data_IF_368910869023
#
_entry.id   IF_368910869023
#
_cell.length_a   1.000
_cell.length_b   1.000
_cell.length_c   1.000
_cell.angle_alpha   90.00
_cell.angle_beta   90.00
_cell.angle_gamma   90.00
#
_symmetry.space_group_name_H-M   'P 1'
#
loop_
_entity.id
_entity.type
_entity.pdbx_description
1 polymer ?
#
# COMPACT_ATOMS: atom_id res chain seq x y z
N UNK A 1 17.37 3.26 -15.79
CA UNK A 1 16.08 3.94 -15.44
C UNK A 1 15.06 3.75 -16.72
N UNK A 2 15.03 3.72 -18.28
CA UNK A 2 14.57 3.01 -19.23
C UNK A 2 13.46 1.99 -18.50
N UNK A 3 14.46 0.82 -18.44
CA UNK A 3 13.43 -0.45 -18.21
C UNK A 3 12.78 -0.21 -17.34
N UNK A 4 12.89 0.52 -15.67
CA UNK A 4 12.13 0.43 -14.71
C UNK A 4 10.81 1.21 -15.34
N UNK A 5 10.90 2.46 -16.17
CA UNK A 5 9.83 3.04 -16.88
C UNK A 5 8.76 2.07 -17.79
N UNK A 6 9.52 1.48 -18.20
CA UNK A 6 9.01 0.57 -18.75
C UNK A 6 8.09 -0.17 -18.17
N UNK A 7 8.59 -1.23 -17.09
CA UNK A 7 8.07 -2.00 -16.63
C UNK A 7 6.78 -1.22 -15.67
N UNK A 8 7.05 -0.28 -15.11
CA UNK A 8 5.96 1.20 -14.43
C UNK A 8 4.65 1.12 -16.11
N UNK A 9 4.87 1.45 -17.35
CA UNK A 9 4.01 1.66 -17.99
C UNK A 9 3.22 0.20 -18.77
N UNK A 10 3.99 -0.94 -18.46
CA UNK A 10 3.63 -2.12 -19.02
C UNK A 10 2.26 -2.66 -17.56
N UNK A 11 2.88 -2.78 -16.64
CA UNK A 11 2.40 -2.47 -15.51
C UNK A 11 0.73 -1.99 -15.40
N UNK A 12 1.09 -0.26 -15.60
CA UNK A 12 0.01 0.87 -15.49
C UNK A 12 -0.96 0.30 -16.85
N UNK A 13 -0.66 0.12 -18.05
CA UNK A 13 -1.76 -0.50 -18.99
C UNK A 13 -2.16 -1.95 -18.58
N UNK A 14 -1.76 -2.61 -17.93
CA UNK A 14 -2.40 -3.83 -17.59
C UNK A 14 -3.42 -3.63 -16.61
N UNK A 15 -3.47 -2.28 -15.85
CA UNK A 15 -3.92 -2.09 -14.47
C UNK A 15 -5.12 -1.30 -14.80
N UNK A 16 -4.77 -0.57 -16.17
CA UNK A 16 -5.52 0.25 -16.69
C UNK A 16 -6.85 -0.46 -17.30
N UNK A 17 -6.48 -2.02 -18.70
CA UNK A 17 -6.99 -2.95 -18.78
C UNK A 17 -8.36 -3.56 -17.80
N UNK A 18 -7.40 -4.07 -16.60
CA UNK A 18 -7.99 -4.38 -15.71
C UNK A 18 -8.62 -3.82 -14.46
N UNK A 19 -8.82 -2.34 -14.40
CA UNK A 19 -9.38 -1.38 -13.38
C UNK A 19 -9.68 -1.82 -12.31
N UNK A 20 -11.11 -2.80 -12.53
CA UNK A 20 -12.16 -3.05 -11.36
C UNK A 20 -11.60 -4.15 -10.41
N UNK A 21 -10.08 -4.60 -10.95
CA UNK A 21 -9.44 -5.82 -9.90
C UNK A 21 -8.42 -5.44 -9.17
N UNK A 22 -8.41 -5.04 -7.71
CA UNK A 22 -7.95 -4.65 -6.79
C UNK A 22 -6.44 -5.46 -6.97
N UNK A 23 -5.89 -6.49 -7.23
CA UNK A 23 -4.99 -7.02 -7.66
C UNK A 23 -4.02 -6.70 -8.56
N UNK A 24 -4.25 -6.04 -9.75
CA UNK A 24 -3.39 -4.86 -10.73
C UNK A 24 -3.38 -4.10 -10.00
N UNK A 25 -4.58 -3.25 -9.39
CA UNK A 25 -3.98 -1.78 -9.12
C UNK A 25 -2.78 -1.91 -8.20
N UNK A 26 -3.17 -3.02 -6.77
CA UNK A 26 -1.77 -3.47 -5.79
C UNK A 26 -0.38 -3.63 -6.34
N UNK A 27 -0.05 -4.61 -7.54
CA UNK A 27 0.75 -4.85 -8.34
C UNK A 27 1.48 -3.02 -9.01
N UNK A 28 0.55 -2.47 -9.41
CA UNK A 28 0.95 -1.26 -10.26
C UNK A 28 1.36 -0.26 -9.18
N UNK A 29 0.97 -0.30 -7.77
CA UNK A 29 1.38 0.36 -7.07
C UNK A 29 2.43 0.00 -6.11
N UNK A 30 2.67 -1.38 -6.30
CA UNK A 30 4.20 -1.76 -5.66
C UNK A 30 5.14 -1.59 -6.59
N UNK A 31 4.91 -1.46 -7.89
CA UNK A 31 6.06 -1.26 -9.40
C UNK A 31 6.46 0.21 -9.58
N UNK A 32 5.71 0.79 -9.06
CA UNK A 32 5.66 2.50 -9.38
C UNK A 32 6.54 2.73 -7.50
N UNK A 33 6.41 2.47 -6.27
CA UNK A 33 6.86 2.48 -5.55
C UNK A 33 8.34 2.26 -5.24
N UNK A 34 8.78 1.22 -5.69
CA UNK A 34 9.64 0.43 -6.17
C UNK A 34 10.78 0.87 -6.74
N UNK A 35 9.89 1.28 -7.89
CA UNK A 35 10.90 2.72 -9.54
C UNK A 35 11.61 3.64 -8.42
N UNK A 36 10.47 4.41 -8.01
CA UNK A 36 10.66 5.08 -6.83
C UNK A 36 12.13 5.17 -6.07
N UNK A 37 12.07 4.00 -5.11
CA UNK A 37 12.81 3.82 -4.13
C UNK A 37 14.00 3.46 -4.79
N UNK A 38 14.15 3.25 -6.10
CA UNK A 38 15.02 3.08 -6.27
C UNK A 38 15.22 4.12 -7.07
N UNK A 39 14.98 5.31 -7.78
CA UNK A 39 15.89 6.04 -7.79
C UNK A 39 16.23 7.23 -6.75
N UNK A 40 15.31 7.29 -5.33
CA UNK A 40 15.65 7.86 -4.33
C UNK A 40 16.89 7.42 -3.81
N UNK A 41 17.27 6.37 -4.03
CA UNK A 41 18.38 5.75 -3.61
C UNK A 41 19.89 6.31 -4.33
N UNK A 42 19.53 5.93 -5.90
CA UNK A 42 20.71 6.38 -6.56
C UNK A 42 20.98 8.03 -6.44
N UNK A 43 20.15 8.80 -5.53
CA UNK A 43 19.99 10.33 -5.78
C UNK A 43 20.56 10.36 -4.51
N UNK A 44 20.22 9.82 -3.47
CA UNK A 44 21.06 9.56 -2.09
C UNK A 44 22.11 9.29 -2.18
N UNK A 45 22.98 8.39 -3.14
CA UNK A 45 24.33 7.79 -3.30
C UNK A 45 25.29 8.89 -4.38
N UNK A 46 24.47 9.53 -4.79
CA UNK A 46 25.25 10.76 -5.92
C UNK A 46 25.40 11.74 -5.24
N UNK A 47 24.32 12.79 -4.42
CA UNK A 47 24.92 13.65 -3.48
C UNK A 47 25.90 13.25 -2.27
N UNK A 48 26.28 12.27 -1.84
CA UNK A 48 27.59 11.23 -1.46
C UNK A 48 28.70 11.37 -1.93
N UNK A 49 28.49 11.16 -3.08
CA UNK A 49 30.00 11.11 -4.24
C UNK A 49 30.06 12.75 -3.75
N UNK A 50 28.92 13.53 -4.43
CA UNK A 50 29.31 15.22 -4.74
C UNK A 50 29.87 15.72 -3.52
N UNK A 51 29.27 15.35 -2.32
CA UNK A 51 30.12 15.99 -0.97
C UNK A 51 31.82 15.68 -0.83
N UNK A 52 31.49 13.84 -0.64
CA UNK A 52 33.13 13.35 -1.31
C UNK A 52 34.19 13.98 -1.83
N UNK A 53 33.64 14.33 -3.12
CA UNK A 53 34.18 15.47 -3.68
C UNK A 53 34.40 16.95 -3.91
N UNK A 54 33.80 17.63 -3.12
CA UNK A 54 33.95 19.17 -2.50
C UNK A 54 34.69 19.10 -1.44
N UNK A 55 35.15 17.53 -0.36
CA UNK A 55 35.60 17.67 0.93
C UNK A 55 37.30 17.47 0.26
N UNK A 56 37.59 16.59 -1.00
CA UNK A 56 38.44 16.63 -1.64
C UNK A 56 39.57 17.32 -1.96
N UNK A 57 38.11 18.31 -2.64
CA UNK A 57 38.51 19.50 -3.35
C UNK A 57 38.72 20.95 -2.51
N UNK A 58 38.38 20.68 -1.37
CA UNK A 58 38.57 21.95 -0.62
C UNK A 58 37.66 22.65 -0.76
N UNK A 59 36.20 22.18 -1.29
CA UNK A 59 35.18 23.07 -1.70
C UNK A 59 33.64 23.34 -0.91
N UNK A 60 32.86 24.22 -1.13
CA UNK A 60 31.61 24.24 -0.96
C UNK A 60 30.94 23.12 -1.82
N UNK A 61 30.10 22.16 -1.07
CA UNK A 61 29.38 21.25 -1.67
C UNK A 61 28.22 22.16 -2.23
N UNK A 62 28.14 23.33 -1.95
CA UNK A 62 26.70 23.59 -3.74
C UNK A 62 27.37 24.39 -4.78
N UNK A 63 29.18 24.39 -4.68
CA UNK A 63 29.87 25.36 -6.01
C UNK A 63 30.12 23.84 -6.46
N UNK A 64 29.99 22.80 -6.44
CA UNK A 64 29.46 20.82 -6.71
C UNK A 64 28.68 20.99 -7.82
N UNK A 65 28.99 20.88 -9.04
CA UNK A 65 27.37 20.12 -9.80
C UNK A 65 27.61 19.43 -10.81
N UNK A 66 26.61 18.29 -11.05
CA UNK A 66 26.60 17.17 -11.77
C UNK A 66 25.68 17.17 -13.05
N UNK A 67 26.30 16.41 -13.85
CA UNK A 67 25.64 16.19 -15.27
C UNK A 67 24.42 15.13 -15.32
N UNK A 68 24.09 14.58 -14.24
CA UNK A 68 23.05 13.62 -13.96
C UNK A 68 22.83 13.27 -12.21
N UNK A 69 21.87 12.94 -11.90
CA UNK A 69 21.27 12.63 -10.87
C UNK A 69 21.48 11.37 -10.25
N UNK A 70 21.54 10.42 -11.09
CA UNK A 70 22.17 9.12 -10.98
C UNK A 70 23.78 9.21 -11.16
N UNK A 71 24.54 7.88 -10.36
CA UNK A 71 25.91 7.90 -10.46
C UNK A 71 25.75 6.67 -11.69
N UNK A 72 26.19 7.13 -12.89
CA UNK A 72 26.83 6.97 -13.85
C UNK A 72 28.29 7.04 -14.01
N UNK A 73 28.97 6.18 -14.71
CA UNK A 73 30.24 6.13 -15.14
C UNK A 73 30.66 7.09 -16.24
N UNK A 74 31.74 8.23 -16.29
CA UNK A 74 31.84 8.90 -17.05
C UNK A 74 30.82 10.57 -17.25
N UNK A 75 30.12 10.47 -16.01
CA UNK A 75 29.48 11.92 -15.35
C UNK A 75 30.33 12.49 -15.06
N UNK A 76 29.59 14.25 -15.88
CA UNK A 76 30.54 15.24 -15.45
C UNK A 76 30.25 15.98 -14.26
N UNK A 77 31.44 16.40 -13.66
CA UNK A 77 31.16 17.35 -12.42
C UNK A 77 31.79 18.63 -12.54
N UNK A 78 31.51 19.54 -12.74
CA UNK A 78 31.64 21.11 -12.72
C UNK A 78 32.17 21.85 -11.16
N UNK A 79 33.41 22.27 -11.03
CA UNK A 79 33.81 22.35 -10.07
C UNK A 79 33.99 23.86 -10.37
N UNK A 80 33.69 25.16 -10.01
CA UNK A 80 34.03 26.45 -10.40
C UNK A 80 33.77 26.84 -11.72
N UNK A 81 35.24 26.85 -12.70
CA UNK A 81 35.13 26.78 -13.89
C UNK A 81 35.71 25.59 -14.38
N UNK A 82 35.95 24.73 -13.69
CA UNK A 82 36.45 23.75 -14.53
C UNK A 82 36.26 22.51 -14.36
N UNK A 83 35.60 21.50 -15.37
CA UNK A 83 35.02 20.57 -15.11
C UNK A 83 35.69 19.26 -15.64
N UNK A 84 35.52 17.99 -14.70
CA UNK A 84 35.54 16.56 -14.41
C UNK A 84 34.98 15.79 -14.74
N UNK A 85 35.43 14.39 -15.53
CA UNK A 85 34.88 13.19 -15.91
C UNK A 85 35.31 12.26 -14.76
N UNK A 86 34.14 11.98 -14.06
CA UNK A 86 34.17 10.93 -12.79
C UNK A 86 33.85 9.85 -13.66
N UNK A 87 35.53 9.03 -13.01
CA UNK A 87 35.84 7.29 -13.55
C UNK A 87 35.27 6.55 -12.72
N UNK A 88 34.24 5.61 -12.07
CA UNK A 88 34.11 4.68 -11.46
C UNK A 88 34.78 3.20 -11.75
N UNK A 89 35.55 2.58 -11.08
CA UNK A 89 35.77 1.57 -11.26
C UNK A 89 34.48 0.28 -11.25
N UNK A 90 34.64 -0.83 -11.07
CA UNK A 90 33.77 -1.67 -11.19
C UNK A 90 33.18 -1.77 -10.52
N UNK A 91 33.22 -1.33 -9.03
CA UNK A 91 32.36 -1.79 -7.88
C UNK A 91 31.62 -0.19 -7.30
N UNK A 92 31.80 0.51 -8.26
CA UNK A 92 31.50 2.44 -8.03
C UNK A 92 31.97 2.66 -6.64
N UNK A 93 32.66 2.19 -5.53
CA UNK A 93 33.36 2.18 -4.55
C UNK A 93 34.30 2.92 -4.21
N UNK A 94 35.12 3.09 -5.45
CA UNK A 94 36.18 4.29 -5.93
C UNK A 94 35.81 5.15 -6.79
N UNK A 95 36.17 6.19 -7.59
CA UNK A 95 35.97 7.13 -8.26
C UNK A 95 37.88 8.01 -8.54
N UNK A 96 37.80 7.92 -9.69
CA UNK A 96 39.01 8.50 -10.55
C UNK A 96 38.16 10.31 -11.22
N UNK A 97 39.07 11.21 -11.11
CA UNK A 97 38.40 12.18 -11.86
C UNK A 97 39.32 12.99 -12.57
N UNK A 98 39.34 13.28 -14.45
CA UNK A 98 39.90 13.26 -14.82
C UNK A 98 39.75 15.10 -15.44
N UNK A 99 40.24 15.70 -15.67
CA UNK A 99 40.21 17.14 -16.06
C UNK A 99 39.50 17.19 -17.75
N UNK A 100 38.62 17.62 -18.04
CA UNK A 100 38.01 17.79 -19.12
C UNK A 100 37.34 19.50 -19.87
N UNK A 101 37.51 19.51 -20.89
CA UNK A 101 36.94 20.76 -21.76
C UNK A 101 35.98 20.35 -22.32
N UNK A 102 34.91 21.15 -21.64
CA UNK A 102 33.84 20.79 -22.41
C UNK A 102 33.59 21.29 -24.50
N UNK A 103 33.30 20.35 -25.12
CA UNK A 103 32.94 20.77 -26.33
C UNK A 103 32.03 21.37 -26.49
N UNK A 104 31.29 21.49 -25.46
CA UNK A 104 29.56 22.35 -26.11
C UNK A 104 28.99 22.40 -24.40
N UNK A 105 28.67 23.51 -23.46
CA UNK A 105 28.76 23.92 -22.54
C UNK A 105 27.03 24.46 -22.32
N UNK A 106 26.96 23.14 -21.18
CA UNK A 106 25.75 22.88 -21.03
C UNK A 106 24.76 24.17 -20.09
N UNK A 107 23.59 24.57 -21.28
CA UNK A 107 22.25 25.58 -21.58
C UNK A 107 21.96 25.55 -19.32
N UNK A 108 21.88 24.32 -18.97
CA UNK A 108 21.14 23.93 -17.49
C UNK A 108 22.28 22.92 -16.74
N UNK A 109 23.16 23.83 -15.36
CA UNK A 109 23.29 23.01 -14.57
C UNK A 109 22.60 22.53 -13.44
N UNK A 110 22.44 21.28 -13.30
CA UNK A 110 21.61 20.42 -11.47
C UNK A 110 22.33 20.67 -10.69
N UNK A 111 21.50 22.16 -10.10
CA UNK A 111 22.40 22.24 -8.61
C UNK A 111 21.50 21.33 -7.39
N UNK A 112 22.27 20.23 -7.20
CA UNK A 112 22.22 19.79 -5.99
C UNK A 112 21.63 20.40 -4.73
N UNK A 113 20.30 21.12 -5.02
CA UNK A 113 19.83 21.26 -3.53
C UNK A 113 18.80 21.43 -3.26
N UNK A 114 18.03 20.40 -2.71
CA UNK A 114 16.98 20.61 -1.88
C UNK A 114 16.99 21.09 -0.34
N UNK A 115 16.99 22.47 -0.49
CA UNK A 115 16.92 23.06 0.62
C UNK A 115 15.61 23.80 0.87
N UNK A 116 14.77 23.44 1.61
CA UNK A 116 13.15 23.99 2.06
C UNK A 116 13.48 24.86 3.12
N UNK A 117 14.29 25.98 2.64
CA UNK A 117 14.61 27.37 4.07
C UNK A 117 13.39 27.61 4.42
N UNK A 118 12.52 27.39 5.66
CA UNK A 118 11.79 27.65 6.67
C UNK A 118 12.37 27.45 7.56
N UNK A 119 13.50 28.21 8.36
CA UNK A 119 14.19 27.72 10.02
C UNK A 119 14.99 28.56 10.27
N UNK A 120 15.28 29.52 11.34
CA UNK A 120 16.56 29.96 11.02
C UNK A 120 17.02 28.48 12.34
N UNK A 121 18.83 28.25 12.57
CA UNK A 121 19.13 27.28 13.40
C UNK A 121 19.01 28.05 14.47
N UNK A 122 18.86 27.21 15.81
CA UNK A 122 19.17 27.94 16.93
C UNK A 122 20.22 27.75 17.52
N UNK A 123 21.08 28.26 18.36
CA UNK A 123 22.91 27.94 18.85
C UNK A 123 22.65 26.12 19.31
N UNK A 124 21.86 25.60 19.70
CA UNK A 124 21.94 24.37 19.69
C UNK A 124 22.60 23.08 18.49
N UNK A 125 22.54 23.71 17.51
CA UNK A 125 22.40 23.09 16.10
C UNK A 125 20.87 22.35 15.59
N UNK A 126 19.82 22.40 16.07
CA UNK A 126 19.01 22.29 15.98
C UNK A 126 17.97 23.07 14.39
N UNK A 127 17.97 22.56 13.25
CA UNK A 127 16.80 22.94 12.26
C UNK A 127 15.67 22.85 12.39
N UNK A 128 14.88 23.62 12.94
CA UNK A 128 13.71 23.58 13.67
C UNK A 128 12.71 23.63 11.98
N UNK A 129 13.23 24.00 10.64
CA UNK A 129 12.50 24.37 9.64
C UNK A 129 12.92 22.68 8.92
N UNK A 130 13.78 22.27 9.05
CA UNK A 130 14.41 20.62 8.58
C UNK A 130 13.37 19.66 9.30
N UNK A 131 12.39 20.07 10.62
CA UNK A 131 11.90 19.35 11.69
C UNK A 131 10.60 19.59 10.68
N UNK A 132 10.19 20.45 10.44
CA UNK A 132 8.45 21.07 9.98
C UNK A 132 8.27 19.93 8.69
N UNK A 133 9.90 20.36 7.81
CA UNK A 133 9.49 19.43 6.67
C UNK A 133 9.61 17.85 6.87
N UNK A 134 10.27 17.63 7.66
CA UNK A 134 9.62 15.92 7.54
C UNK A 134 8.19 15.74 7.73
N UNK A 135 7.82 16.55 9.24
CA UNK A 135 6.78 16.14 8.91
C UNK A 135 5.72 16.62 8.36
N UNK A 136 5.47 17.17 7.81
CA UNK A 136 4.90 17.56 6.47
C UNK A 136 5.28 16.36 5.24
N UNK A 137 6.32 16.11 5.05
CA UNK A 137 6.69 14.75 4.30
C UNK A 137 6.09 13.52 4.93
N UNK A 138 6.30 13.56 6.44
CA UNK A 138 5.76 12.48 6.70
C UNK A 138 4.05 12.18 6.71
N UNK A 139 3.36 13.35 7.04
CA UNK A 139 1.75 13.43 6.94
C UNK A 139 1.34 13.17 5.68
N UNK A 140 1.79 13.67 4.17
CA UNK A 140 1.97 13.09 2.67
C UNK A 140 1.99 11.95 2.98
N UNK A 141 2.99 11.27 3.22
CA UNK A 141 3.33 9.94 2.78
C UNK A 141 2.61 8.91 3.70
N UNK A 142 1.71 9.11 5.11
CA UNK A 142 0.66 8.44 5.49
C UNK A 142 -0.94 8.77 4.58
N UNK A 143 -0.93 9.83 4.24
CA UNK A 143 -2.35 10.29 3.78
C UNK A 143 -2.42 9.55 2.27
N UNK A 144 -0.86 9.58 1.32
CA UNK A 144 -0.87 8.68 0.04
C UNK A 144 -0.83 7.10 0.40
N UNK A 145 0.31 7.01 1.70
CA UNK A 145 -0.39 5.07 2.01
C UNK A 145 -1.97 4.60 2.45
N UNK A 146 -2.49 5.66 2.64
CA UNK A 146 -3.97 5.05 2.99
C UNK A 146 -4.84 4.91 1.64
N UNK A 147 -4.81 6.24 1.16
CA UNK A 147 -5.54 6.63 0.08
C UNK A 147 -5.07 5.19 -1.31
N UNK A 148 -3.89 4.78 -1.68
CA UNK A 148 -3.19 3.49 -2.24
C UNK A 148 -3.94 2.34 -1.62
N UNK A 149 -3.54 2.32 -0.55
CA UNK A 149 -3.95 1.07 0.09
C UNK A 149 -5.37 0.67 0.30
N UNK A 150 -6.65 2.06 0.02
CA UNK A 150 -8.09 1.72 0.74
C UNK A 150 -8.16 1.93 1.94
N UNK A 151 -9.60 2.27 2.26
CA UNK A 151 -10.15 2.55 4.20
C UNK A 151 -9.79 1.68 4.57
N UNK A 152 -9.05 0.31 4.82
CA UNK A 152 -8.88 -0.39 5.44
C UNK A 152 -8.07 -0.07 6.62
N UNK A 153 -7.17 0.59 6.19
CA UNK A 153 -6.47 1.43 7.22
C UNK A 153 -6.97 2.31 8.27
N UNK A 154 -7.99 2.76 8.11
CA UNK A 154 -8.91 3.59 8.83
C UNK A 154 -9.71 2.85 10.08
N UNK A 155 -9.97 1.95 9.56
CA UNK A 155 -10.92 0.97 9.69
C UNK A 155 -9.92 -1.03 9.83
N UNK A 156 -9.19 -1.14 10.67
CA UNK A 156 -8.26 -2.32 10.29
C UNK A 156 -9.27 -3.76 10.40
N UNK A 157 -8.97 -3.84 9.23
CA UNK A 157 -10.03 -5.27 8.53
C UNK A 157 -9.52 -6.65 9.28
N UNK A 158 -8.21 -6.11 9.97
CA UNK A 158 -7.20 -7.27 10.04
C UNK A 158 -6.09 -6.75 10.78
N UNK A 159 -5.00 -8.02 11.52
CA UNK A 159 -4.31 -7.58 12.24
C UNK A 159 -2.66 -6.91 11.58
N UNK A 160 -2.50 -7.00 10.08
CA UNK A 160 -1.50 -6.21 9.53
C UNK A 160 -2.03 -4.76 9.32
N UNK A 161 -2.94 -4.45 9.22
CA UNK A 161 -3.46 -3.31 9.26
C UNK A 161 -3.49 -2.37 10.36
N UNK A 162 -3.59 -2.89 11.38
CA UNK A 162 -3.14 -2.16 12.91
C UNK A 162 -1.65 -2.45 12.78
N UNK A 163 -0.95 -3.50 12.83
CA UNK A 163 0.39 -3.30 12.94
C UNK A 163 1.36 -2.29 11.86
N UNK A 164 0.47 -2.26 10.84
CA UNK A 164 0.54 -1.33 9.75
C UNK A 164 0.69 0.38 10.38
N UNK A 165 -0.21 0.69 11.01
CA UNK A 165 -0.17 2.45 11.82
C UNK A 165 0.71 2.23 12.34
N UNK A 166 0.90 1.28 13.41
CA UNK A 166 2.09 1.52 14.85
C UNK A 166 3.65 2.19 14.19
N UNK A 167 3.35 0.90 13.19
CA UNK A 167 4.84 1.09 12.77
C UNK A 167 5.02 2.08 12.31
N UNK A 168 4.27 2.73 11.33
CA UNK A 168 4.36 3.56 10.25
C UNK A 168 4.34 5.25 11.68
N UNK A 169 3.57 5.47 12.57
CA UNK A 169 3.83 5.78 13.56
C UNK A 169 5.02 6.38 14.35
N UNK A 170 5.54 5.10 14.76
CA UNK A 170 6.56 5.05 15.63
C UNK A 170 7.97 5.64 14.23
N UNK A 171 8.13 4.96 13.43
CA UNK A 171 9.20 5.65 12.23
C UNK A 171 8.81 7.09 11.89
N UNK A 172 7.79 7.98 12.06
CA UNK A 172 7.81 9.44 11.61
C UNK A 172 7.90 9.63 13.04
N UNK A 173 7.10 9.14 14.13
CA UNK A 173 7.57 9.59 15.30
C UNK A 173 9.03 9.90 15.59
N UNK A 174 9.74 8.88 15.86
CA UNK A 174 11.27 8.63 15.70
C UNK A 174 12.11 9.46 14.83
N UNK A 175 11.69 9.79 13.68
CA UNK A 175 12.98 10.09 12.53
C UNK A 175 12.66 12.02 12.62
N UNK A 176 12.11 12.47 12.59
CA UNK A 176 11.48 13.83 12.66
C UNK A 176 12.51 14.33 13.80
N UNK A 177 12.44 13.57 14.73
CA UNK A 177 13.48 14.43 15.91
C UNK A 177 14.96 14.26 15.58
N UNK A 178 15.44 13.42 15.19
CA UNK A 178 16.87 13.05 14.16
C UNK A 178 17.34 13.86 13.56
N UNK A 179 18.04 14.73 14.35
CA UNK A 179 19.04 15.92 12.88
C UNK A 179 20.04 15.16 12.37
N UNK A 180 20.89 14.05 12.16
CA UNK A 180 21.51 12.75 11.76
C UNK A 180 20.51 12.36 10.17
N UNK A 181 19.19 12.45 10.78
CA UNK A 181 18.83 11.87 9.19
C UNK A 181 18.11 13.07 8.61
N UNK A 182 18.65 12.81 7.39
CA UNK A 182 18.11 14.11 6.34
C UNK A 182 16.68 13.67 6.21
N UNK A 183 15.82 14.45 5.26
CA UNK A 183 14.76 14.49 4.59
C UNK A 183 14.65 13.54 3.41
N UNK A 184 15.61 13.23 2.76
CA UNK A 184 15.91 12.18 1.49
C UNK A 184 15.81 10.91 1.77
N UNK A 185 16.81 11.07 3.44
CA UNK A 185 16.94 9.61 3.97
C UNK A 185 15.46 9.26 4.57
N UNK A 186 14.47 9.88 5.01
CA UNK A 186 13.76 9.85 5.84
C UNK A 186 12.56 9.61 4.47
N UNK A 187 12.46 10.20 3.44
CA UNK A 187 11.54 9.80 1.89
C UNK A 187 11.99 8.06 1.90
N UNK A 188 13.38 7.88 1.79
CA UNK A 188 13.92 6.60 1.53
C UNK A 188 12.94 5.60 2.47
N UNK A 189 13.47 5.97 3.75
CA UNK A 189 12.91 4.82 4.87
C UNK A 189 11.54 4.65 4.64
N UNK A 190 10.39 5.87 4.60
CA UNK A 190 9.07 5.61 3.90
C UNK A 190 8.78 4.77 2.90
N UNK A 191 9.57 5.08 1.64
CA UNK A 191 9.09 4.44 0.75
C UNK A 191 9.88 2.66 0.40
N UNK A 192 10.76 2.44 1.76
CA UNK A 192 11.06 0.89 1.84
C UNK A 192 9.71 0.52 2.70
N UNK A 193 9.78 0.79 3.79
CA UNK A 193 8.19 0.57 4.07
C UNK A 193 7.32 0.37 3.27
N UNK A 194 6.87 1.32 2.44
CA UNK A 194 5.89 1.44 1.55
C UNK A 194 5.98 -0.02 0.71
N UNK A 195 7.62 -0.24 0.69
CA UNK A 195 7.25 -1.92 -0.59
C UNK A 195 6.89 -2.99 0.02
N UNK A 196 7.27 -2.91 1.52
CA UNK A 196 7.52 -3.59 2.20
C UNK A 196 5.60 -3.71 1.87
N UNK A 197 4.92 -3.22 2.64
CA UNK A 197 3.21 -3.23 2.91
C UNK A 197 2.96 -3.62 1.57
N UNK A 198 3.20 -2.80 1.08
CA UNK A 198 2.44 -3.26 -0.29
C UNK A 198 2.74 -4.84 -1.05
N UNK A 199 4.15 -5.25 -0.89
CA UNK A 199 4.83 -6.67 -1.35
C UNK A 199 3.82 -8.17 -0.37
N UNK A 200 3.36 -6.97 1.12
CA UNK A 200 2.84 -8.35 1.59
C UNK A 200 1.20 -8.06 1.68
N UNK A 201 0.72 -6.81 1.07
CA UNK A 201 -0.57 -6.89 0.54
C UNK A 201 -0.87 -7.54 -0.91
N UNK A 202 0.13 -7.37 -1.72
CA UNK A 202 0.20 -8.07 -2.83
C UNK A 202 0.28 -10.05 -2.93
N UNK A 203 1.18 -10.32 -1.85
CA UNK A 203 1.14 -11.72 -1.56
C UNK A 203 -0.02 -12.30 -0.99
N UNK A 204 -0.91 -11.68 0.16
CA UNK A 204 -1.86 -12.40 0.74
C UNK A 204 -2.77 -12.32 -0.14
N UNK A 205 -3.04 -11.10 -1.24
CA UNK A 205 -4.63 -10.83 -2.16
C UNK A 205 -3.79 -12.26 -3.10
N UNK A 206 -2.48 -12.81 -3.03
CA UNK A 206 -2.56 -13.66 -4.30
C UNK A 206 -2.92 -15.21 -4.23
N UNK A 207 -2.55 -15.65 -2.58
CA UNK A 207 -2.43 -17.08 -2.01
C UNK A 207 -3.35 -16.77 -0.63
N UNK A 208 -4.55 -17.35 -1.22
CA UNK A 208 -5.16 -18.35 0.35
C UNK A 208 -4.33 -18.53 1.10
N UNK A 209 -3.06 -19.33 1.25
CA UNK A 209 -2.60 -19.88 2.36
C UNK A 209 -1.68 -19.15 2.89
N UNK A 210 -0.56 -17.65 2.05
CA UNK A 210 -0.30 -16.88 2.48
C UNK A 210 -1.08 -16.11 3.68
N UNK A 211 -2.65 -15.34 3.01
CA UNK A 211 -3.57 -14.66 3.90
C UNK A 211 -3.85 -15.45 5.12
N UNK A 212 -4.28 -16.90 4.76
CA UNK A 212 -4.30 -17.33 5.87
C UNK A 212 -3.41 -17.89 7.00
N UNK A 213 -1.63 -17.77 6.68
CA UNK A 213 -0.77 -17.49 7.78
C UNK A 213 -1.02 -16.03 8.56
N UNK A 214 -0.75 -15.01 7.71
CA UNK A 214 -0.67 -13.77 8.01
C UNK A 214 -1.34 -13.23 8.81
N UNK A 215 -2.71 -13.33 7.89
CA UNK A 215 -4.27 -12.31 8.56
C UNK A 215 -4.85 -13.42 9.60
N UNK A 216 -4.76 -14.68 9.21
CA UNK A 216 -5.54 -15.86 10.02
C UNK A 216 -6.78 -16.01 9.04
N UNK A 217 -7.47 -16.86 9.77
CA UNK A 217 -8.96 -16.99 9.45
C UNK A 217 -10.10 -16.66 10.48
N UNK A 218 -11.54 -16.09 10.13
CA UNK A 218 -12.32 -15.81 10.94
C UNK A 218 -13.07 -17.39 11.49
N UNK A 219 -13.33 -17.40 12.47
CA UNK A 219 -13.46 -18.16 13.69
C UNK A 219 -14.83 -18.35 13.93
N UNK A 220 -15.93 -19.22 13.58
CA UNK A 220 -17.13 -18.90 14.33
C UNK A 220 -16.83 -19.90 15.85
N UNK A 221 -17.55 -19.02 16.51
CA UNK A 221 -17.14 -19.35 17.71
C UNK A 221 -18.70 -20.10 18.37
N UNK A 222 -19.43 -18.90 17.91
CA UNK A 222 -20.92 -19.59 18.19
C UNK A 222 -21.68 -20.02 17.85
N UNK A 223 -22.51 -20.96 17.51
CA UNK A 223 -23.33 -21.44 15.91
C UNK A 223 -24.86 -22.01 16.93
N UNK A 224 -25.50 -21.29 16.78
CA UNK A 224 -26.93 -21.40 17.18
C UNK A 224 -27.10 -21.89 18.37
N UNK A 225 -26.82 -20.83 19.86
CA UNK A 225 -26.51 -20.92 20.80
C UNK A 225 -25.65 -22.04 21.65
N UNK A 226 -24.87 -22.50 20.47
CA UNK A 226 -23.63 -23.51 20.77
C UNK A 226 -22.61 -22.91 21.01
N UNK A 227 -21.77 -22.92 21.78
CA UNK A 227 -20.18 -22.43 21.94
C UNK A 227 -19.28 -23.55 21.59
N UNK A 228 -18.28 -23.32 20.44
CA UNK A 228 -17.36 -24.08 20.30
C UNK A 228 -15.77 -23.76 20.70
N UNK A 229 -16.13 -24.36 22.09
CA UNK A 229 -14.96 -23.97 23.15
C UNK A 229 -13.70 -24.10 22.48
N UNK A 230 -13.25 -25.47 22.00
CA UNK A 230 -11.59 -25.81 21.08
C UNK A 230 -11.63 -24.44 20.36
N UNK A 231 -12.33 -23.89 19.72
CA UNK A 231 -12.19 -23.19 18.58
C UNK A 231 -11.91 -21.72 19.42
N UNK A 232 -12.91 -21.42 20.49
CA UNK A 232 -12.53 -20.21 21.18
C UNK A 232 -10.89 -20.43 22.00
N UNK A 233 -10.68 -21.53 23.39
CA UNK A 233 -9.45 -21.56 23.42
C UNK A 233 -8.21 -21.49 22.08
N UNK A 234 -8.35 -21.89 21.08
CA UNK A 234 -7.31 -22.33 20.36
C UNK A 234 -7.30 -20.43 19.52
N UNK A 235 -7.92 -19.58 19.90
CA UNK A 235 -7.92 -18.44 19.45
C UNK A 235 -8.11 -17.25 20.45
N UNK A 236 -7.66 -18.11 21.44
CA UNK A 236 -7.00 -17.32 23.10
C UNK A 236 -8.05 -16.72 23.45
N UNK A 237 -9.24 -17.11 22.68
CA UNK A 237 -10.33 -16.08 23.92
C UNK A 237 -11.00 -17.38 24.80
N UNK A 238 -10.96 -16.50 25.92
CA UNK A 238 -11.40 -17.46 27.19
C UNK A 238 -13.03 -17.06 27.40
N UNK A 239 -13.69 -18.30 28.55
CA UNK A 239 -15.07 -17.92 28.74
C UNK A 239 -15.59 -16.42 29.30
N UNK A 240 -14.51 -15.60 29.86
CA UNK A 240 -14.89 -14.33 30.23
C UNK A 240 -14.51 -13.65 29.57
N UNK A 241 -14.08 -13.33 28.98
CA UNK A 241 -13.48 -12.65 27.32
C UNK A 241 -14.63 -12.42 26.25
N UNK A 242 -15.29 -14.13 25.77
CA UNK A 242 -16.39 -14.41 25.04
C UNK A 242 -17.01 -13.13 25.65
N UNK A 243 -17.37 -13.44 27.41
CA UNK A 243 -18.59 -13.40 27.55
C UNK A 243 -18.59 -11.72 27.60
N UNK A 244 -17.25 -11.32 27.63
CA UNK A 244 -17.37 -9.95 27.40
C UNK A 244 -17.49 -8.94 26.22
N UNK A 245 -17.17 -9.59 25.15
CA UNK A 245 -17.58 -9.42 23.75
C UNK A 245 -18.91 -9.28 23.12
N UNK A 246 -19.42 -10.57 23.99
CA UNK A 246 -21.19 -10.66 23.39
C UNK A 246 -21.66 -9.60 24.06
N UNK A 247 -21.55 -8.95 25.25
CA UNK A 247 -21.96 -7.73 26.04
C UNK A 247 -21.45 -6.35 25.62
N UNK A 248 -20.38 -6.52 24.92
CA UNK A 248 -20.46 -4.97 24.19
C UNK A 248 -20.93 -4.97 22.78
N UNK A 249 -21.26 -6.00 22.83
CA UNK A 249 -22.38 -6.03 21.11
C UNK A 249 -23.56 -5.87 21.73
N UNK A 250 -23.88 -6.35 23.03
CA UNK A 250 -25.43 -5.94 23.61
C UNK A 250 -26.22 -7.06 23.66
N UNK A 251 -25.41 -8.12 23.74
CA UNK A 251 -25.58 -9.57 24.16
C UNK A 251 -25.65 -10.08 25.60
N UNK A 252 -26.80 -10.19 25.75
CA UNK A 252 -26.62 -11.06 27.62
C UNK A 252 -27.06 -12.01 27.44
N UNK A 253 -27.37 -13.08 26.84
CA UNK A 253 -27.63 -14.53 26.83
C UNK A 253 -26.77 -15.17 25.05
N UNK A 254 -25.92 -15.83 25.78
CA UNK A 254 -25.47 -16.46 24.51
C UNK A 254 -26.28 -17.56 23.55
N UNK A 255 -27.08 -18.07 24.66
CA UNK A 255 -28.17 -18.96 23.74
C UNK A 255 -28.90 -18.53 22.76
N UNK A 256 -29.25 -16.92 22.22
CA UNK A 256 -29.95 -15.79 21.91
C UNK A 256 -29.28 -15.63 20.87
N UNK A 257 -27.87 -16.01 20.83
CA UNK A 257 -26.54 -15.38 19.26
C UNK A 257 -26.74 -17.24 18.19
N UNK A 258 -27.16 -16.71 17.80
CA UNK A 258 -27.72 -17.31 15.85
C UNK A 258 -26.49 -17.40 15.79
N UNK A 259 -25.51 -16.84 15.34
CA UNK A 259 -23.97 -16.65 14.87
C UNK A 259 -22.92 -15.81 15.40
N UNK A 260 -21.45 -16.24 16.16
CA UNK A 260 -20.65 -15.12 16.75
C UNK A 260 -19.67 -16.14 15.95
N UNK A 261 -18.64 -14.89 15.04
CA UNK A 261 -17.59 -15.32 14.17
C UNK A 261 -16.59 -14.15 14.89
N UNK A 262 -15.87 -14.78 15.41
CA UNK A 262 -14.12 -14.14 15.67
C UNK A 262 -13.16 -13.31 14.18
N UNK A 263 -13.22 -12.57 14.41
CA UNK A 263 -12.41 -11.26 13.23
C UNK A 263 -11.08 -11.36 13.01
N UNK A 264 -10.86 -11.17 11.54
CA UNK A 264 -8.87 -11.65 11.79
C UNK A 264 -8.83 -10.27 12.25
N UNK A 265 -9.17 -9.10 12.62
CA UNK A 265 -8.99 -8.16 13.74
C UNK A 265 -9.12 -7.92 15.01
N UNK A 266 -9.62 -9.41 15.47
CA UNK A 266 -9.57 -10.03 16.58
C UNK A 266 -11.10 -9.18 17.48
N UNK A 267 -11.90 -8.72 16.37
CA UNK A 267 -13.54 -8.14 17.11
C UNK A 267 -14.70 -9.20 16.72
N UNK A 268 -15.46 -9.47 17.47
CA UNK A 268 -16.66 -10.56 17.23
C UNK A 268 -17.45 -9.87 16.59
N UNK A 269 -17.97 -10.43 15.45
CA UNK A 269 -19.61 -10.55 14.78
C UNK A 269 -20.22 -11.18 15.45
N UNK A 270 -21.37 -10.93 15.94
CA UNK A 270 -22.30 -11.38 16.71
C UNK A 270 -23.75 -11.30 16.06
N UNK A 271 -25.06 -12.15 15.56
CA UNK A 271 -25.80 -12.23 14.77
C UNK A 271 -27.34 -13.13 15.58
N UNK A 272 -27.87 -12.40 16.10
CA UNK A 272 -29.35 -13.27 17.40
C UNK A 272 -29.83 -13.60 16.29
N UNK A 273 -30.88 -14.71 17.50
CA UNK A 273 -32.05 -14.76 16.41
C UNK A 273 -33.40 -13.92 16.42
N UNK A 274 -33.11 -13.16 16.95
CA UNK A 274 -33.66 -11.31 16.82
C UNK A 274 -33.34 -10.60 15.51
N UNK A 275 -32.15 -10.99 15.40
CA UNK A 275 -32.09 -10.05 14.01
C UNK A 275 -32.57 -10.85 12.79
N UNK A 276 -34.22 -10.02 12.35
CA UNK A 276 -34.38 -10.34 10.99
C UNK A 276 -32.92 -11.34 9.86
N UNK A 277 -33.51 -12.30 9.34
CA UNK A 277 -32.80 -13.11 9.00
C UNK A 277 -31.49 -12.23 7.93
N UNK A 278 -30.58 -12.13 7.94
CA UNK A 278 -29.30 -11.47 7.70
C UNK A 278 -29.15 -12.20 6.19
N UNK A 279 -29.41 -11.37 5.02
CA UNK A 279 -29.86 -12.13 3.49
C UNK A 279 -28.54 -11.97 2.99
N UNK A 280 -27.19 -12.75 3.82
CA UNK A 280 -26.09 -12.69 2.94
C UNK A 280 -25.93 -12.70 1.38
N UNK A 281 -25.15 -11.52 0.97
CA UNK A 281 -25.52 -11.86 -0.99
C UNK A 281 -24.72 -13.53 -1.32
N UNK A 282 -25.45 -13.70 -1.90
CA UNK A 282 -25.80 -14.71 -2.74
C UNK A 282 -24.68 -14.85 -3.94
N UNK A 283 -24.34 -13.52 -4.56
CA UNK A 283 -23.20 -13.11 -5.77
C UNK A 283 -22.55 -11.71 -5.18
N UNK A 284 -21.34 -12.09 -4.98
CA UNK A 284 -20.66 -10.80 -4.45
C UNK A 284 -19.28 -10.65 -5.20
N UNK A 285 -19.03 -9.23 -5.45
CA UNK A 285 -18.31 -9.32 -6.68
C UNK A 285 -18.02 -10.33 -7.92
N UNK A 286 -19.02 -10.80 -8.32
CA UNK A 286 -19.69 -11.39 -9.63
C UNK A 286 -18.98 -12.95 -9.18
N UNK A 287 -18.60 -13.50 -7.73
CA UNK A 287 -18.73 -14.60 -7.60
C UNK A 287 -19.61 -15.46 -6.63
N UNK A 288 -20.35 -16.24 -6.69
CA UNK A 288 -21.42 -17.09 -6.50
C UNK A 288 -20.70 -17.82 -4.90
N UNK A 289 -21.48 -17.13 -3.50
CA UNK A 289 -21.15 -17.68 -2.14
C UNK A 289 -22.18 -19.19 -2.43
N UNK A 290 -21.47 -19.76 -2.79
CA UNK A 290 -22.12 -21.39 -2.72
C UNK A 290 -23.14 -21.96 -1.55
N UNK A 291 -22.23 -21.70 0.03
CA UNK A 291 -22.58 -21.89 0.98
C UNK A 291 -24.15 -21.03 1.66
N UNK A 292 -24.36 -19.69 0.68
CA UNK A 292 -25.10 -18.76 1.11
C UNK A 292 -26.81 -19.00 -0.11
N UNK A 293 -26.40 -19.93 -0.96
CA UNK A 293 -27.29 -20.07 -2.28
C UNK A 293 -27.71 -21.69 -1.81
N UNK A 294 -26.57 -22.15 -1.42
CA UNK A 294 -27.58 -23.71 -0.17
C UNK A 294 -28.11 -23.50 0.49
N UNK A 295 -28.27 -22.64 1.56
CA UNK A 295 -29.05 -22.28 2.05
C UNK A 295 -30.39 -21.51 2.00
N UNK A 296 -30.57 -20.90 0.75
CA UNK A 296 -31.36 -20.00 0.52
C UNK A 296 -32.03 -21.18 -0.44
N UNK A 297 -32.02 -22.41 -0.50
CA UNK A 297 -32.61 -23.27 -1.22
C UNK A 297 -32.71 -23.37 -2.67
N UNK A 298 -31.48 -22.35 -3.01
CA UNK A 298 -32.00 -22.29 -4.60
C UNK A 298 -30.77 -23.00 -5.19
N UNK A 299 -30.75 -23.62 -6.52
CA UNK A 299 -29.82 -24.08 -7.49
C UNK A 299 -28.72 -23.10 -8.24
N UNK A 300 -28.23 -23.09 -8.88
CA UNK A 300 -27.53 -22.27 -9.61
C UNK A 300 -27.60 -22.34 -11.20
N UNK A 301 -28.94 -22.99 -11.56
CA UNK A 301 -29.85 -22.69 -12.85
C UNK A 301 -30.77 -21.82 -12.51
N UNK A 302 -31.94 -21.74 -11.47
CA UNK A 302 -32.22 -20.74 -10.45
C UNK A 302 -31.87 -19.42 -10.76
N UNK A 303 -30.65 -19.36 -10.02
CA UNK A 303 -30.25 -17.72 -9.96
C UNK A 303 -30.02 -17.37 -11.08
N UNK A 304 -29.44 -18.44 -12.20
CA UNK A 304 -29.01 -17.56 -13.54
C UNK A 304 -30.02 -17.12 -14.29
N UNK A 305 -31.35 -17.94 -13.89
CA UNK A 305 -32.35 -17.30 -14.65
C UNK A 305 -33.31 -16.32 -13.79
N UNK A 306 -33.05 -16.13 -12.73
CA UNK A 306 -33.48 -14.90 -11.74
C UNK A 306 -32.64 -13.51 -12.62
N UNK A 307 -31.05 -14.25 -12.59
CA UNK A 307 -30.15 -13.09 -13.31
C UNK A 307 -30.73 -12.45 -14.77
N UNK A 308 -30.88 -13.60 -15.36
CA UNK A 308 -31.48 -13.34 -17.15
C UNK A 308 -32.85 -12.73 -16.99
N UNK A 309 -33.36 -12.65 -16.01
CA UNK A 309 -34.91 -11.59 -15.84
C UNK A 309 -34.47 -10.76 -16.00
N UNK A 310 -33.66 -9.46 -15.00
CA UNK A 310 -32.78 -8.86 -15.15
C UNK A 310 -31.71 -8.44 -16.04
N UNK A 311 -32.30 -8.97 -17.05
CA UNK A 311 -30.88 -8.49 -17.91
C UNK A 311 -29.20 -8.52 -17.44
N UNK A 312 -28.85 -9.45 -16.63
CA UNK A 312 -27.62 -9.56 -16.00
C UNK A 312 -26.73 -10.78 -16.11
N UNK A 313 -25.52 -10.98 -16.11
CA UNK A 313 -24.69 -11.93 -15.86
C UNK A 313 -23.99 -11.67 -14.90
N UNK A 314 -23.42 -12.90 -14.30
CA UNK A 314 -22.96 -13.35 -12.73
C UNK A 314 -21.33 -12.16 -12.87
N UNK A 315 -21.30 -12.10 -14.00
CA UNK A 315 -19.79 -11.06 -13.97
C UNK A 315 -19.68 -9.84 -13.72
N UNK A 316 -21.28 -9.23 -13.98
CA UNK A 316 -21.73 -7.77 -14.14
C UNK A 316 -22.33 -7.57 -12.70
N UNK A 317 -22.36 -8.30 -12.00
CA UNK A 317 -23.35 -7.66 -10.46
C UNK A 317 -21.73 -8.03 -9.21
N UNK A 318 -22.25 -6.47 -8.92
CA UNK A 318 -21.54 -6.22 -7.70
C UNK A 318 -22.03 -6.72 -6.80
N UNK A 319 -23.60 -6.63 -6.32
CA UNK A 319 -23.72 -7.44 -5.36
C UNK A 319 -25.72 -7.64 -5.55
N UNK A 320 -25.62 -9.29 -5.31
CA UNK A 320 -27.08 -9.94 -5.05
C UNK A 320 -27.61 -10.87 -3.82
N UNK A 321 -29.06 -10.31 -3.51
CA UNK A 321 -29.56 -10.43 -2.26
C UNK A 321 -30.84 -11.56 -2.35
N UNK A 322 -31.06 -12.54 -1.87
CA UNK A 322 -32.50 -12.48 -2.09
C UNK A 322 -33.06 -12.40 -0.75
N UNK A 323 -34.11 -11.72 -1.16
CA UNK A 323 -34.88 -10.94 0.26
C UNK A 323 -36.82 -11.80 -0.13
N UNK A 324 -37.42 -12.75 0.51
CA UNK A 324 -38.18 -13.34 0.43
C UNK A 324 -38.63 -13.71 -1.12
N UNK A 325 -37.77 -14.63 -1.51
CA UNK A 325 -38.05 -15.26 -3.35
C UNK A 325 -37.47 -13.81 -4.57
N UNK A 326 -37.38 -12.69 -4.23
CA UNK A 326 -36.89 -11.56 -4.99
C UNK A 326 -35.75 -11.24 -4.90
N UNK A 327 -35.19 -11.46 -5.94
CA UNK A 327 -33.28 -11.41 -6.41
C UNK A 327 -33.18 -9.87 -6.45
N UNK A 328 -32.93 -9.23 -5.64
CA UNK A 328 -32.43 -7.94 -5.69
C UNK A 328 -30.71 -7.41 -6.09
N UNK A 329 -30.42 -7.24 -7.33
CA UNK A 329 -29.16 -6.68 -8.07
C UNK A 329 -28.70 -5.73 -8.17
N UNK A 330 -27.43 -5.40 -8.08
CA UNK A 330 -26.50 -4.31 -7.89
C UNK A 330 -25.44 -4.33 -8.75
N UNK A 331 -25.84 -3.83 -10.22
CA UNK A 331 -24.32 -4.31 -11.27
C UNK A 331 -23.37 -3.76 -10.96
N UNK A 332 -22.34 -3.01 -11.30
CA UNK A 332 -21.02 -2.97 -11.77
C UNK A 332 -21.71 -1.73 -12.26
N UNK A 333 -21.15 0.24 -12.38
CA UNK A 333 -21.72 0.77 -12.96
C UNK A 333 -21.06 0.49 -14.77
N UNK A 334 -21.85 0.29 -15.66
CA UNK A 334 -21.54 -0.21 -16.92
C UNK A 334 -20.99 0.80 -17.65
N UNK A 335 -19.51 0.95 -17.70
CA UNK A 335 -18.78 1.78 -18.91
C UNK A 335 -19.23 1.71 -19.66
N UNK A 336 -19.45 2.80 -20.99
CA UNK A 336 -19.89 3.34 -22.20
C UNK A 336 -19.53 1.92 -23.12
N UNK A 337 -20.83 1.51 -23.54
CA UNK A 337 -20.52 0.65 -24.76
C UNK A 337 -20.14 0.95 -25.79
N UNK A 338 -18.91 1.75 -25.80
CA UNK A 338 -17.68 2.27 -26.65
C UNK A 338 -16.52 1.02 -27.09
N UNK A 339 -16.15 0.50 -26.37
CA UNK A 339 -14.96 -0.78 -26.25
C UNK A 339 -15.41 -2.03 -27.02
N UNK A 340 -16.68 -2.26 -27.64
CA UNK A 340 -16.87 -3.70 -28.38
C UNK A 340 -16.97 -3.11 -29.95
N UNK A 341 -16.71 -1.92 -29.87
CA UNK A 341 -16.72 -1.81 -31.42
C UNK A 341 -15.56 -1.92 -31.79
N UNK A 342 -13.97 -2.00 -30.89
CA UNK A 342 -12.86 -2.19 -31.72
C UNK A 342 -12.83 -4.02 -31.66
N UNK A 343 -13.53 -4.57 -31.63
CA UNK A 343 -13.06 -6.12 -32.35
C UNK A 343 -14.35 -6.72 -33.12
N UNK A 344 -14.17 -5.88 -34.34
CA UNK A 344 -14.45 -6.66 -35.60
C UNK A 344 -13.85 -6.44 -36.39
#
# INVERSE_FOLDING_TARGET
MALIFFIIIVVGLFYYRNRNNPRFRNLFILVSLSGALVIAIQTGQTVQVLKKIADQKHVSVDDVYASSNALNDGMTVQIGKKYYVVNFNNDQSNYNLKETQLVNPPKHVNKAQFNFGFGGTDSNGVDYGSIALKFIVGLIMVVLQINLSGKGNLAPSNALDQLQNYILGGIIGGIIYNSQITVLQFVVILLIWSVIVFTIKFLTGQSNSINKLINGTPQVLILDGKVNVTRALNTGVNANELAFKLRTDGVSNFRDVKNATLEQNGQLTVTTFKDQAINYPIIADGQINKLVMERAGITEPQLVEMLKKQHTIIPDVYLAQLNNGKLNVVKYPMKSRILRKFKR
#
